data_IF_532706212495
#
_entry.id   IF_532706212495
#
_cell.length_a   1.000
_cell.length_b   1.000
_cell.length_c   1.000
_cell.angle_alpha   90.00
_cell.angle_beta   90.00
_cell.angle_gamma   90.00
#
_symmetry.space_group_name_H-M   'P 1'
#
loop_
_entity.id
_entity.type
_entity.pdbx_description
1 polymer ?
#
# COMPACT_ATOMS: atom_id res chain seq x y z
N UNK A 1 -11.16 -9.17 -18.74
CA UNK A 1 -9.69 -9.64 -19.01
C UNK A 1 -8.86 -8.99 -18.27
N UNK A 2 -7.43 -9.26 -17.67
CA UNK A 2 -7.03 -8.94 -16.76
C UNK A 2 -5.64 -8.17 -17.35
N UNK A 3 -5.75 -6.71 -16.93
CA UNK A 3 -4.93 -5.73 -17.20
C UNK A 3 -3.49 -5.37 -16.39
N UNK A 4 -2.19 -5.57 -16.32
CA UNK A 4 -1.39 -5.63 -15.62
C UNK A 4 -1.27 -4.07 -15.75
N UNK A 5 -1.22 -3.27 -14.39
CA UNK A 5 -0.66 -2.35 -14.10
C UNK A 5 0.49 -2.20 -13.72
N UNK A 6 1.43 -1.35 -14.15
CA UNK A 6 2.59 -0.72 -13.59
C UNK A 6 3.08 0.41 -13.93
N UNK A 7 3.98 1.05 -12.88
CA UNK A 7 4.38 2.90 -12.87
C UNK A 7 5.76 2.33 -11.84
N UNK A 8 6.76 3.79 -12.65
CA UNK A 8 8.21 3.56 -12.12
C UNK A 8 7.65 4.44 -11.07
N UNK A 9 6.41 5.33 -10.53
CA UNK A 9 6.11 6.15 -9.23
C UNK A 9 6.36 5.72 -8.25
N UNK A 10 6.18 3.84 -8.38
CA UNK A 10 5.47 3.51 -7.32
C UNK A 10 7.51 2.10 -6.87
N UNK A 11 7.30 1.60 -6.27
CA UNK A 11 8.78 0.25 -5.93
C UNK A 11 8.34 -1.08 -7.70
N UNK A 12 9.19 -0.87 -7.87
CA UNK A 12 9.19 -2.03 -9.30
C UNK A 12 8.67 -3.60 -8.05
N UNK A 13 8.08 -4.39 -9.36
CA UNK A 13 8.09 -5.30 -9.08
C UNK A 13 8.86 -6.45 -9.22
N UNK A 14 9.55 -7.35 -8.09
CA UNK A 14 11.05 -7.95 -8.48
C UNK A 14 10.32 -9.19 -8.02
N UNK A 15 10.42 -10.23 -8.75
CA UNK A 15 10.02 -11.61 -8.57
C UNK A 15 8.36 -11.66 -9.67
N UNK A 16 7.74 -12.97 -9.59
CA UNK A 16 6.94 -13.45 -10.45
C UNK A 16 5.39 -12.81 -10.08
N UNK A 17 5.40 -11.41 -9.56
CA UNK A 17 3.77 -10.49 -9.24
C UNK A 17 4.06 -9.46 -10.05
N UNK A 18 2.82 -8.39 -10.24
CA UNK A 18 2.88 -7.61 -10.53
C UNK A 18 2.49 -6.12 -9.36
N UNK A 19 2.46 -5.14 -10.19
CA UNK A 19 2.39 -4.21 -9.07
C UNK A 19 0.91 -4.05 -8.82
N UNK A 20 0.06 -4.06 -9.44
CA UNK A 20 -1.57 -4.08 -9.62
C UNK A 20 -1.86 -5.33 -11.09
N UNK A 21 -3.06 -5.42 -10.53
CA UNK A 21 -4.04 -6.15 -11.96
C UNK A 21 -5.11 -5.19 -12.29
N UNK A 22 -5.91 -4.78 -13.22
CA UNK A 22 -6.77 -4.42 -13.60
C UNK A 22 -7.84 -5.55 -14.07
N UNK A 23 -8.97 -5.62 -13.20
CA UNK A 23 -10.01 -6.64 -14.17
C UNK A 23 -11.54 -5.42 -13.68
N UNK A 24 -11.90 -5.70 -14.82
CA UNK A 24 -13.18 -4.47 -15.00
C UNK A 24 -12.85 -3.48 -14.30
N UNK A 25 -13.77 -3.21 -13.62
CA UNK A 25 -13.97 -1.86 -12.49
C UNK A 25 -12.95 -1.95 -11.63
N UNK A 26 -12.68 -2.89 -11.02
CA UNK A 26 -11.86 -3.47 -10.25
C UNK A 26 -9.95 -3.12 -10.28
N UNK A 27 -9.31 -2.61 -9.55
CA UNK A 27 -7.83 -2.82 -9.08
C UNK A 27 -7.39 -3.44 -7.88
N UNK A 28 -6.81 -4.43 -8.28
CA UNK A 28 -6.48 -5.53 -7.05
C UNK A 28 -4.41 -5.23 -6.93
N UNK A 29 -4.28 -4.16 -5.50
CA UNK A 29 -3.10 -3.70 -5.74
C UNK A 29 -2.24 -5.33 -4.75
N UNK A 30 -0.75 -5.12 -5.15
CA UNK A 30 -0.02 -5.62 -4.56
C UNK A 30 0.53 -4.88 -2.79
N UNK A 31 1.03 -5.46 -2.10
CA UNK A 31 1.22 -4.68 -0.58
C UNK A 31 2.11 -3.98 -0.99
N UNK A 32 2.09 -2.30 -0.34
CA UNK A 32 3.36 -1.79 -0.65
C UNK A 32 4.02 -1.67 0.80
N UNK A 33 5.62 -1.52 0.79
CA UNK A 33 6.43 -1.56 2.00
C UNK A 33 7.16 -0.03 2.06
N UNK A 34 7.94 0.16 2.86
CA UNK A 34 8.66 1.28 2.57
C UNK A 34 9.92 1.18 1.69
N UNK A 35 9.80 1.60 0.92
CA UNK A 35 10.75 1.62 -0.30
C UNK A 35 10.63 3.19 -1.27
N UNK A 36 11.19 3.48 -1.97
CA UNK A 36 11.70 4.80 -2.21
C UNK A 36 11.83 4.46 -3.93
N UNK A 37 10.86 4.87 -4.49
CA UNK A 37 10.85 4.38 -6.21
C UNK A 37 11.89 4.69 -7.34
N UNK A 38 12.22 6.05 -6.28
CA UNK A 38 13.37 6.57 -7.00
C UNK A 38 14.99 5.72 -7.20
N UNK A 39 15.50 5.73 -5.79
CA UNK A 39 16.66 4.91 -5.10
C UNK A 39 16.46 3.28 -4.78
N UNK A 40 15.43 3.26 -5.09
CA UNK A 40 15.06 1.55 -4.69
C UNK A 40 15.83 1.09 -3.58
N UNK A 41 15.80 1.97 -2.35
CA UNK A 41 16.36 1.68 -1.23
C UNK A 41 14.87 1.53 -0.19
N UNK A 42 15.49 0.55 1.05
CA UNK A 42 14.09 0.23 1.70
C UNK A 42 14.83 1.29 3.04
N UNK A 43 13.72 1.37 3.75
CA UNK A 43 13.64 2.82 4.48
C UNK A 43 13.13 1.78 5.86
N UNK A 44 13.63 1.10 6.78
CA UNK A 44 13.59 0.76 8.22
C UNK A 44 13.15 1.35 9.51
N UNK A 45 13.57 2.42 9.55
CA UNK A 45 13.63 3.65 10.90
C UNK A 45 12.41 3.63 10.69
N UNK A 46 11.78 4.98 11.93
CA UNK A 46 10.96 5.41 12.57
C UNK A 46 9.18 4.61 11.97
N UNK A 47 8.65 4.76 12.12
CA UNK A 47 7.27 3.86 11.81
C UNK A 47 6.22 5.07 11.27
N UNK A 48 6.67 5.95 11.52
CA UNK A 48 6.13 7.40 10.86
C UNK A 48 6.17 7.71 9.77
N UNK A 49 7.65 7.67 8.97
CA UNK A 49 8.03 7.72 7.91
C UNK A 49 7.74 6.21 6.89
N UNK A 50 7.97 5.07 7.55
CA UNK A 50 7.80 4.35 6.79
C UNK A 50 6.15 4.31 6.47
N UNK A 51 5.13 4.39 7.11
CA UNK A 51 3.52 4.52 6.64
C UNK A 51 3.77 5.22 5.94
N UNK A 52 4.19 6.45 5.74
CA UNK A 52 3.96 7.75 5.02
C UNK A 52 4.39 7.42 3.61
N UNK A 53 5.72 6.79 3.41
CA UNK A 53 5.94 6.18 2.49
C UNK A 53 5.22 5.26 1.54
N UNK A 54 4.87 3.98 2.71
CA UNK A 54 3.97 3.19 1.98
C UNK A 54 2.65 3.89 1.64
N UNK A 55 2.15 4.66 1.92
CA UNK A 55 0.63 5.67 1.62
C UNK A 55 1.28 6.22 0.33
N UNK A 56 2.08 6.74 0.32
CA UNK A 56 2.58 7.14 -1.56
C UNK A 56 2.83 6.45 -2.13
N UNK A 57 3.09 5.35 -1.96
CA UNK A 57 3.61 3.84 -2.66
C UNK A 57 1.97 3.71 -3.62
N UNK A 58 1.23 3.21 -2.23
CA UNK A 58 -0.55 3.35 -2.56
C UNK A 58 -0.94 4.02 -3.72
N UNK A 59 -0.81 5.27 -3.60
CA UNK A 59 -1.15 6.55 -4.19
C UNK A 59 -0.96 6.04 -5.50
N UNK A 60 0.64 6.08 -5.65
CA UNK A 60 1.25 6.41 -6.93
C UNK A 60 0.50 4.70 -7.89
N UNK A 61 0.62 3.87 -7.27
CA UNK A 61 -0.46 2.35 -7.99
C UNK A 61 -1.64 2.80 -8.42
N UNK A 62 -2.49 3.36 -7.43
CA UNK A 62 -3.48 3.89 -7.81
C UNK A 62 -3.49 4.89 -8.81
N UNK A 63 -2.95 5.87 -9.41
CA UNK A 63 -2.91 6.55 -10.01
C UNK A 63 -2.35 6.16 -11.24
N UNK A 64 -1.93 5.10 -11.29
CA UNK A 64 -1.14 4.01 -12.70
C UNK A 64 -2.94 3.61 -13.74
N UNK A 65 -3.77 3.86 -12.61
CA UNK A 65 -5.33 3.24 -13.04
C UNK A 65 -6.15 4.42 -12.90
N UNK A 66 -5.38 5.45 -13.04
CA UNK A 66 -6.47 6.74 -12.96
C UNK A 66 -7.32 6.65 -11.89
N UNK A 67 -7.21 6.05 -11.02
CA UNK A 67 -7.61 6.16 -9.61
C UNK A 67 -7.30 7.17 -8.18
N UNK A 68 -7.62 7.15 -7.36
CA UNK A 68 -6.98 7.38 -6.24
C UNK A 68 -7.90 7.07 -5.12
N UNK A 69 -7.57 7.45 -3.83
CA UNK A 69 -7.97 6.86 -2.69
C UNK A 69 -9.43 6.67 -2.28
N UNK A 70 -10.53 7.48 -2.63
CA UNK A 70 -11.46 7.44 -3.25
C UNK A 70 -12.08 6.18 -3.53
N UNK A 71 -11.47 5.87 -4.45
CA UNK A 71 -11.98 4.51 -5.15
C UNK A 71 -11.79 2.86 -4.16
N UNK A 72 -10.87 3.28 -2.97
CA UNK A 72 -10.57 2.00 -2.25
C UNK A 72 -11.50 1.47 -1.89
N UNK A 73 -11.92 0.26 -1.53
CA UNK A 73 -13.14 -0.11 -1.27
C UNK A 73 -12.73 -1.37 0.20
N UNK A 74 -11.26 -1.90 0.33
CA UNK A 74 -11.32 -2.86 1.13
C UNK A 74 -9.47 -2.89 1.53
N UNK A 75 -9.02 -1.99 2.53
CA UNK A 75 -7.27 -2.28 2.93
C UNK A 75 -6.99 -3.58 3.93
N UNK A 76 -5.81 -4.26 3.75
CA UNK A 76 -5.19 -4.47 5.01
C UNK A 76 -4.20 -4.29 5.33
N UNK A 77 -3.54 -3.80 6.27
CA UNK A 77 -2.62 -3.09 7.18
C UNK A 77 -2.04 -4.86 7.67
N UNK A 78 -1.24 -5.03 7.31
CA UNK A 78 -0.08 -5.87 8.08
C UNK A 78 1.05 -5.04 9.48
N UNK A 79 1.32 -5.30 10.28
CA UNK A 79 2.32 -4.78 11.08
C UNK A 79 3.24 -6.26 11.77
N UNK A 80 4.23 -5.49 12.27
CA UNK A 80 5.13 -6.31 13.14
C UNK A 80 4.67 -6.44 13.92
N UNK A 81 4.41 -5.35 14.71
CA UNK A 81 4.16 -5.02 16.47
C UNK A 81 3.06 -3.97 16.08
N UNK A 82 1.97 -4.54 16.60
CA UNK A 82 0.61 -4.01 17.20
C UNK A 82 0.77 -2.89 17.86
N UNK A 83 1.75 -2.62 18.59
CA UNK A 83 1.75 -1.77 19.63
C UNK A 83 2.26 0.49 18.59
N UNK A 84 2.61 -0.20 17.38
CA UNK A 84 2.83 0.75 16.27
C UNK A 84 1.27 1.10 15.26
N UNK A 85 0.21 0.33 15.64
CA UNK A 85 -1.15 0.71 15.24
C UNK A 85 -1.51 2.24 15.17
N UNK A 86 -1.36 2.66 16.62
CA UNK A 86 -1.74 4.23 16.57
C UNK A 86 -1.13 4.74 15.77
N UNK A 87 0.44 5.25 15.54
CA UNK A 87 0.59 6.06 14.23
C UNK A 87 0.23 5.46 13.35
N UNK A 88 0.12 3.90 13.01
CA UNK A 88 -0.25 4.34 11.62
C UNK A 88 -1.68 4.34 11.51
N UNK A 89 -2.43 4.25 12.49
CA UNK A 89 -3.98 4.19 11.54
C UNK A 89 -3.69 6.26 11.30
N UNK A 90 -3.22 7.06 12.54
CA UNK A 90 -2.99 8.33 12.24
C UNK A 90 -2.87 8.43 10.70
N UNK A 91 -1.56 8.39 10.56
CA UNK A 91 -1.53 8.68 9.03
C UNK A 91 -2.19 7.84 8.01
N UNK A 92 -3.12 6.78 8.16
CA UNK A 92 -3.30 5.93 7.58
C UNK A 92 -5.14 7.11 7.20
N UNK A 93 -5.58 7.17 8.27
CA UNK A 93 -6.75 8.18 8.71
C UNK A 93 -7.04 9.83 7.66
N UNK A 94 -5.85 10.09 7.46
CA UNK A 94 -5.62 11.42 6.43
C UNK A 94 -5.67 11.09 4.98
N UNK A 95 -5.83 9.81 4.40
CA UNK A 95 -6.31 9.50 2.92
C UNK A 95 -7.86 9.07 3.15
N UNK A 96 -8.36 8.93 4.21
CA UNK A 96 -9.64 8.45 4.03
C UNK A 96 -10.85 9.00 5.18
N UNK A 97 -10.58 10.29 4.36
CA UNK A 97 -11.24 11.78 5.44
C UNK A 97 -12.94 11.17 4.64
N UNK A 98 -13.90 11.11 4.13
CA UNK A 98 -15.22 11.00 3.69
C UNK A 98 -15.64 9.58 4.06
N UNK A 99 -15.34 8.50 3.40
CA UNK A 99 -15.96 7.35 3.04
C UNK A 99 -15.23 6.12 3.41
N UNK A 100 -14.29 5.98 5.03
CA UNK A 100 -13.24 5.04 4.90
C UNK A 100 -13.17 3.51 4.41
N UNK A 101 -12.72 2.66 3.47
CA UNK A 101 -12.90 1.45 3.30
C UNK A 101 -12.84 0.49 4.41
N UNK A 102 -13.78 -0.78 3.90
CA UNK A 102 -13.58 -1.66 5.04
C UNK A 102 -11.70 -2.25 5.22
N UNK A 103 -11.72 -2.07 6.13
CA UNK A 103 -10.19 -2.65 6.75
C UNK A 103 -10.34 -4.05 7.84
N UNK A 104 -8.82 -4.68 7.06
CA UNK A 104 -8.40 -5.47 8.64
C UNK A 104 -7.02 -5.09 8.99
N UNK A 105 -6.70 -5.28 9.82
CA UNK A 105 -5.34 -4.76 10.93
C UNK A 105 -4.60 -5.88 11.55
N UNK A 106 -3.73 -6.69 11.33
CA UNK A 106 -3.53 -8.03 11.91
C UNK A 106 -1.73 -7.79 11.92
N UNK A 107 -1.00 -8.11 13.33
CA UNK A 107 0.42 -8.86 13.46
C UNK A 107 0.38 -9.42 12.33
N UNK A 108 1.94 -9.84 11.84
CA UNK A 108 2.94 -11.02 11.39
C UNK A 108 3.90 -11.06 12.10
N UNK A 109 4.60 -12.40 12.03
CA UNK A 109 6.05 -12.56 12.51
C UNK A 109 6.93 -11.75 11.95
N UNK A 110 6.67 -11.45 10.43
CA UNK A 110 7.76 -10.37 9.72
C UNK A 110 7.34 -10.59 8.52
N UNK A 111 7.73 -9.21 8.38
CA UNK A 111 7.53 -8.63 6.94
C UNK A 111 8.53 -8.33 5.57
N UNK A 112 8.53 -8.36 4.22
CA UNK A 112 9.69 -8.32 3.93
C UNK A 112 10.46 -7.44 4.09
N UNK A 113 11.98 -7.50 3.68
CA UNK A 113 12.83 -6.86 3.84
C UNK A 113 12.85 -6.11 5.38
N UNK A 114 12.45 -6.36 6.53
CA UNK A 114 12.95 -6.41 7.51
C UNK A 114 11.73 -4.80 8.11
N UNK A 115 11.05 -4.45 7.17
CA UNK A 115 10.06 -3.40 7.13
C UNK A 115 9.00 -3.74 8.34
N UNK A 116 8.33 -2.82 8.93
CA UNK A 116 7.22 -3.01 9.82
C UNK A 116 5.80 -2.42 9.57
N UNK A 117 5.43 -2.21 8.30
CA UNK A 117 4.17 -2.26 7.85
C UNK A 117 4.15 -2.59 6.54
N UNK A 118 3.30 -3.04 6.12
CA UNK A 118 2.89 -3.48 4.90
C UNK A 118 1.14 -2.86 5.13
N UNK A 119 0.68 -2.28 3.78
CA UNK A 119 -0.04 -2.21 3.02
C UNK A 119 -0.75 -2.15 1.60
N UNK A 120 -1.87 -2.98 1.64
CA UNK A 120 -2.72 -3.62 0.40
C UNK A 120 -4.18 -3.33 0.64
N UNK A 121 -4.35 -3.16 -0.77
CA UNK A 121 -6.04 -2.44 -1.20
C UNK A 121 -6.45 -2.86 -2.50
N UNK A 122 -7.69 -2.98 -2.36
CA UNK A 122 -8.45 -3.19 -3.62
C UNK A 122 -9.67 -2.34 -3.93
N UNK A 123 -9.50 -1.70 -4.93
CA UNK A 123 -9.97 -0.61 -5.36
C UNK A 123 -10.91 -0.90 -6.41
N UNK A 124 -12.10 0.20 -6.85
CA UNK A 124 -13.29 0.25 -8.08
C UNK A 124 -13.66 1.33 -8.21
N UNK A 125 -13.49 1.45 -9.30
CA UNK A 125 -14.07 2.39 -10.44
C UNK A 125 -15.38 3.19 -10.27
#
# INVERSE_FOLDING_TARGET
MKKVIHTDNAPKAVGPYSQAVAMGDFLFCSGQISIDPKTNEVFTGDIKTQTEMVMKNVEAVLGANNMNFANVVKTTIFLTNMADFATVNEIYAKAFTAAPPARSTVAVAALPKGVNVEIEVLAHR
#
